data_IF_338240094035
#
_entry.id   IF_338240094035
#
_cell.length_a   1.000
_cell.length_b   1.000
_cell.length_c   1.000
_cell.angle_alpha   90.00
_cell.angle_beta   90.00
_cell.angle_gamma   90.00
#
_symmetry.space_group_name_H-M   'P 1'
#
loop_
_entity.id
_entity.type
_entity.pdbx_description
1 polymer ?
#
# COMPACT_ATOMS: atom_id res chain seq x y z
N UNK A 1 41.89 -0.90 13.78
CA UNK A 1 41.14 -1.74 12.74
C UNK A 1 40.59 -2.72 13.00
N UNK A 2 39.47 -2.98 13.48
CA UNK A 2 38.55 -3.94 13.92
C UNK A 2 37.44 -4.66 12.88
N UNK A 3 37.39 -5.56 12.09
CA UNK A 3 36.73 -5.61 11.52
C UNK A 3 35.35 -6.25 12.62
N UNK A 4 34.26 -5.62 12.28
CA UNK A 4 32.97 -5.98 13.23
C UNK A 4 32.40 -7.24 12.07
N UNK A 5 32.64 -8.74 12.38
CA UNK A 5 32.40 -9.68 11.75
C UNK A 5 30.54 -9.39 12.15
N UNK A 6 29.82 -8.93 11.19
CA UNK A 6 28.54 -8.83 11.29
C UNK A 6 28.26 -10.30 10.60
N UNK A 7 28.75 -11.57 10.11
CA UNK A 7 27.58 -12.30 9.37
C UNK A 7 27.96 -13.70 11.10
N UNK A 8 26.82 -13.58 11.04
CA UNK A 8 26.00 -15.36 11.30
C UNK A 8 25.50 -16.16 10.39
N UNK A 9 26.05 -17.39 10.20
CA UNK A 9 25.72 -18.23 8.93
C UNK A 9 24.43 -18.52 8.76
N UNK A 10 23.85 -18.83 7.75
CA UNK A 10 22.62 -19.13 7.71
C UNK A 10 21.82 -20.16 8.16
N UNK A 11 20.93 -20.15 9.07
CA UNK A 11 20.54 -21.11 9.64
C UNK A 11 20.09 -21.01 11.66
N UNK A 12 21.02 -19.79 11.99
CA UNK A 12 21.38 -19.85 13.32
C UNK A 12 19.75 -19.32 14.30
N UNK A 13 19.40 -19.93 14.91
CA UNK A 13 17.79 -19.42 15.84
C UNK A 13 18.44 -18.56 16.61
N UNK A 14 19.50 -18.19 16.95
CA UNK A 14 20.32 -17.21 17.91
C UNK A 14 20.07 -15.62 17.31
N UNK A 15 20.34 -15.49 16.04
CA UNK A 15 20.47 -14.40 15.53
C UNK A 15 18.76 -13.77 15.09
N UNK A 16 18.57 -12.83 16.26
CA UNK A 16 17.65 -11.98 15.97
C UNK A 16 18.10 -10.70 15.72
N UNK A 17 18.97 -10.29 14.38
CA UNK A 17 18.85 -9.08 14.44
C UNK A 17 17.47 -7.72 15.77
N UNK A 18 18.20 -6.79 16.01
CA UNK A 18 17.17 -5.95 16.73
C UNK A 18 16.37 -5.23 15.42
N UNK A 19 15.29 -5.25 16.03
CA UNK A 19 14.03 -4.74 14.72
C UNK A 19 14.23 -3.77 14.24
N UNK A 20 15.06 -2.58 14.53
CA UNK A 20 15.48 -1.59 14.73
C UNK A 20 15.91 -1.76 12.93
N UNK A 21 17.32 -2.38 13.14
CA UNK A 21 17.86 -2.69 12.16
C UNK A 21 17.26 -3.32 11.08
N UNK A 22 16.46 -4.15 10.99
CA UNK A 22 15.66 -4.92 10.23
C UNK A 22 14.87 -4.04 9.38
N UNK A 23 14.26 -3.19 10.34
CA UNK A 23 13.49 -2.56 9.89
C UNK A 23 13.93 -1.32 8.64
N UNK A 24 15.27 -1.12 9.09
CA UNK A 24 16.57 -0.08 8.48
C UNK A 24 16.58 -0.68 7.58
N UNK A 25 17.19 -1.99 7.07
CA UNK A 25 17.10 -2.53 5.83
C UNK A 25 15.66 -2.53 5.06
N UNK A 26 14.59 -2.87 5.45
CA UNK A 26 13.12 -2.41 4.71
C UNK A 26 13.14 -1.01 4.32
N UNK A 27 13.56 -0.21 5.20
CA UNK A 27 12.98 0.93 4.26
C UNK A 27 14.17 1.58 3.34
N UNK A 28 14.88 0.49 2.94
CA UNK A 28 15.82 0.92 2.03
C UNK A 28 15.55 1.05 0.58
N UNK A 29 14.59 -0.49 0.77
CA UNK A 29 13.62 -0.39 -0.10
C UNK A 29 12.84 0.38 -0.82
N UNK A 30 13.17 1.28 -2.00
CA UNK A 30 11.61 2.90 -1.84
C UNK A 30 10.45 2.28 -2.64
N UNK A 31 9.41 2.59 -2.18
CA UNK A 31 8.18 2.40 -2.76
C UNK A 31 7.26 3.30 -2.96
N UNK A 32 5.82 3.21 -3.74
CA UNK A 32 5.07 4.12 -3.87
C UNK A 32 4.11 4.41 -2.65
N UNK A 33 3.55 4.95 -2.40
CA UNK A 33 2.60 4.95 -1.49
C UNK A 33 0.90 4.66 -2.13
N UNK A 34 0.39 4.20 -1.56
CA UNK A 34 -1.28 3.61 -1.48
C UNK A 34 -2.23 3.70 -0.44
N UNK A 35 -3.45 3.80 -0.45
CA UNK A 35 -4.36 3.71 0.58
C UNK A 35 -5.69 2.39 0.16
N UNK A 36 -5.52 1.55 0.99
CA UNK A 36 -6.80 0.34 0.39
C UNK A 36 -7.21 1.10 1.09
N UNK A 37 -8.99 0.85 0.45
CA UNK A 37 -10.16 1.47 0.70
C UNK A 37 -11.50 0.70 0.57
N UNK A 38 -12.22 0.21 1.18
CA UNK A 38 -13.26 -0.64 1.25
C UNK A 38 -14.70 -0.18 2.09
N UNK A 39 -15.75 -0.69 1.78
CA UNK A 39 -16.78 -0.43 2.92
C UNK A 39 -17.27 -1.69 3.91
N UNK A 40 -16.89 -1.19 5.09
CA UNK A 40 -17.74 -2.13 5.85
C UNK A 40 -18.87 -1.50 6.45
N UNK A 41 -20.48 -2.52 6.91
CA UNK A 41 -21.12 -2.69 7.23
C UNK A 41 -22.08 -0.97 7.58
N UNK A 42 -21.67 0.16 8.16
CA UNK A 42 -21.86 0.92 7.88
C UNK A 42 -21.35 2.35 8.19
N UNK A 43 -19.82 1.84 7.38
CA UNK A 43 -18.92 2.83 7.28
C UNK A 43 -17.72 2.51 6.36
N UNK A 44 -17.06 3.77 5.18
CA UNK A 44 -16.31 3.61 4.44
C UNK A 44 -14.48 3.70 5.45
N UNK A 45 -14.08 2.72 5.05
CA UNK A 45 -12.12 2.39 5.74
C UNK A 45 -11.26 2.77 4.85
N UNK A 46 -10.36 3.22 5.13
CA UNK A 46 -8.71 3.19 4.91
C UNK A 46 -8.08 2.26 5.47
N UNK A 47 -6.44 2.20 4.52
CA UNK A 47 -5.32 2.21 5.03
C UNK A 47 -4.19 2.80 4.51
N UNK A 48 -3.41 3.32 4.69
CA UNK A 48 -2.17 3.94 3.73
C UNK A 48 -1.35 2.91 4.00
N UNK A 49 -0.36 1.98 2.92
CA UNK A 49 0.05 0.54 2.75
C UNK A 49 1.29 1.17 2.08
N UNK A 50 2.62 0.52 2.01
CA UNK A 50 3.10 0.78 1.35
C UNK A 50 3.64 -0.87 0.47
N UNK A 51 2.95 -1.84 1.25
CA UNK A 51 3.12 -2.82 0.92
C UNK A 51 2.58 -3.31 -0.41
N UNK A 52 2.21 -2.50 -1.16
CA UNK A 52 1.24 -3.29 -2.77
C UNK A 52 2.32 -3.53 -3.66
N UNK A 53 1.93 -4.55 -4.08
CA UNK A 53 2.77 -5.64 -5.23
C UNK A 53 1.67 -5.99 -6.44
N UNK A 54 2.32 -6.07 -8.10
CA UNK A 54 1.45 -6.34 -8.58
C UNK A 54 1.65 -7.71 -9.07
N UNK A 55 1.06 -8.56 -9.15
CA UNK A 55 1.07 -9.99 -8.61
C UNK A 55 1.28 -11.18 -10.25
N UNK A 56 0.47 -10.72 -10.88
CA UNK A 56 0.22 -11.83 -12.02
C UNK A 56 -0.94 -10.45 -13.17
N UNK A 57 -0.98 -10.71 -14.07
CA UNK A 57 -1.55 -10.25 -15.65
C UNK A 57 -2.55 -11.16 -16.14
N UNK A 58 -2.70 -12.31 -16.29
CA UNK A 58 -3.55 -12.98 -16.31
C UNK A 58 -3.56 -14.11 -15.47
N UNK A 59 -5.37 -13.86 -14.30
CA UNK A 59 -5.61 -13.06 -14.64
C UNK A 59 -4.95 -12.09 -13.50
N UNK A 60 -5.87 -11.16 -13.38
CA UNK A 60 -5.04 -10.20 -13.40
C UNK A 60 -4.59 -9.75 -11.55
N UNK A 61 -3.96 -9.66 -10.44
CA UNK A 61 -3.75 -9.51 -9.45
C UNK A 61 -2.75 -8.90 -8.90
N UNK A 62 -2.95 -8.19 -7.82
CA UNK A 62 -2.43 -7.49 -6.86
C UNK A 62 -2.42 -8.33 -5.44
N UNK A 63 -1.42 -7.74 -4.59
CA UNK A 63 -1.19 -8.48 -3.59
C UNK A 63 -0.93 -7.09 -2.35
N UNK A 64 -1.75 -6.98 -1.24
CA UNK A 64 -1.12 -5.99 0.26
C UNK A 64 -1.60 -6.66 1.29
N UNK A 65 -0.29 -6.16 2.26
CA UNK A 65 0.38 -6.66 3.52
C UNK A 65 -0.41 -5.79 4.74
N UNK A 66 -1.02 -6.50 5.05
CA UNK A 66 -2.03 -5.74 6.41
C UNK A 66 -1.45 -6.44 7.90
N UNK A 67 -0.96 -5.51 8.81
CA UNK A 67 -0.89 -6.05 10.11
C UNK A 67 -1.77 -6.64 10.80
N UNK A 68 -1.92 -7.77 11.23
CA UNK A 68 -2.74 -8.48 11.73
C UNK A 68 -3.47 -7.35 13.20
N UNK A 69 -2.97 -6.68 14.00
CA UNK A 69 -3.04 -5.49 14.81
C UNK A 69 -4.29 -4.48 14.08
N UNK A 70 -3.90 -4.09 12.96
CA UNK A 70 -4.55 -2.79 12.93
C UNK A 70 -6.02 -3.09 12.82
N UNK A 71 -7.35 -2.05 13.03
CA UNK A 71 -8.55 -2.72 13.47
C UNK A 71 -9.34 -2.98 11.89
N UNK A 72 -8.75 -2.29 10.93
CA UNK A 72 -9.11 -2.72 9.49
C UNK A 72 -8.64 -4.18 8.97
N UNK A 73 -7.98 -4.99 9.49
CA UNK A 73 -7.35 -6.40 9.21
C UNK A 73 -8.82 -7.08 8.95
N UNK A 74 -9.69 -7.26 10.19
CA UNK A 74 -10.74 -8.19 10.51
C UNK A 74 -11.92 -7.61 9.77
N UNK A 75 -12.15 -6.61 9.20
CA UNK A 75 -12.98 -5.56 9.04
C UNK A 75 -12.85 -6.12 7.15
N UNK A 76 -11.66 -6.15 6.93
CA UNK A 76 -11.25 -6.20 5.28
C UNK A 76 -11.63 -7.57 4.69
N UNK A 77 -11.18 -8.41 5.50
CA UNK A 77 -11.34 -10.26 5.37
C UNK A 77 -12.53 -10.35 4.08
N UNK A 78 -12.52 -11.09 3.14
CA UNK A 78 -13.25 -11.60 2.32
C UNK A 78 -13.86 -10.36 1.37
N UNK A 79 -13.59 -9.31 1.98
CA UNK A 79 -14.64 -8.23 1.44
C UNK A 79 -13.46 -7.36 -0.38
N UNK A 80 -14.57 -6.76 -1.34
CA UNK A 80 -14.10 -6.25 -2.04
C UNK A 80 -13.21 -4.97 -1.67
N UNK A 81 -11.98 -4.55 -2.33
CA UNK A 81 -11.38 -3.21 -1.76
C UNK A 81 -10.48 -2.56 -3.07
N UNK A 82 -10.52 -1.23 -3.17
CA UNK A 82 -10.28 -0.84 -3.48
C UNK A 82 -8.36 -0.45 -3.45
N UNK A 83 -7.42 -0.53 -4.25
CA UNK A 83 -6.04 0.43 -4.28
C UNK A 83 -6.08 1.45 -4.87
N UNK A 84 -5.54 2.98 -4.08
CA UNK A 84 -5.15 4.11 -4.56
C UNK A 84 -4.12 4.32 -4.39
N UNK A 85 -3.13 4.53 -5.81
CA UNK A 85 -2.18 4.93 -5.84
C UNK A 85 -1.80 6.26 -5.24
N UNK A 86 -1.46 7.18 -4.73
CA UNK A 86 -1.27 8.17 -4.38
C UNK A 86 -0.17 9.21 -5.31
N UNK A 87 -0.67 10.43 -5.44
CA UNK A 87 0.47 11.12 -6.05
C UNK A 87 0.68 12.27 -4.96
N UNK A 88 2.43 12.80 -5.67
CA UNK A 88 3.08 13.39 -4.41
C UNK A 88 2.51 14.69 -3.59
N UNK A 89 1.46 15.18 -4.15
CA UNK A 89 0.35 16.43 -3.63
C UNK A 89 -0.36 15.49 -2.20
N UNK A 90 -0.50 14.10 -2.34
CA UNK A 90 -1.39 13.72 -1.37
C UNK A 90 -0.97 13.57 -0.40
N UNK A 91 0.55 13.87 0.55
CA UNK A 91 0.71 13.21 2.13
C UNK A 91 -0.26 13.60 2.87
N UNK A 92 -0.81 14.64 2.93
CA UNK A 92 -1.90 14.70 3.94
C UNK A 92 -2.47 13.44 3.62
N UNK A 93 -3.54 13.00 3.08
CA UNK A 93 -4.14 11.98 2.37
C UNK A 93 -3.52 10.72 3.54
N UNK A 94 -2.48 10.50 2.74
CA UNK A 94 -1.66 9.17 3.60
C UNK A 94 -1.56 9.33 4.99
N UNK A 95 -1.11 10.64 5.28
CA UNK A 95 -1.50 10.23 7.14
C UNK A 95 -2.81 10.40 7.83
N UNK A 96 -3.37 10.98 6.81
CA UNK A 96 -4.88 10.62 6.92
C UNK A 96 -4.96 9.32 7.27
N UNK A 97 -5.20 8.30 6.45
CA UNK A 97 -5.11 6.76 6.36
C UNK A 97 -4.30 6.13 7.47
N UNK A 98 -2.96 6.51 8.03
CA UNK A 98 -2.02 6.27 8.48
C UNK A 98 -2.79 6.47 9.86
N UNK A 99 -3.45 7.17 10.76
CA UNK A 99 -4.17 7.14 12.16
C UNK A 99 -3.58 8.59 12.17
N UNK A 100 -3.35 9.89 11.37
CA UNK A 100 -2.99 10.84 11.89
C UNK A 100 -4.16 12.07 11.19
N UNK A 101 -5.48 11.98 11.31
CA UNK A 101 -6.03 13.06 10.37
C UNK A 101 -5.64 14.52 10.55
N UNK A 102 -6.18 15.18 9.41
CA UNK A 102 -6.07 16.22 9.38
C UNK A 102 -6.84 16.72 8.45
N UNK A 103 -7.59 17.90 8.50
CA UNK A 103 -8.76 18.91 7.37
C UNK A 103 -7.95 18.94 6.26
N UNK A 104 -6.74 19.05 6.05
CA UNK A 104 -6.12 19.00 4.52
C UNK A 104 -6.18 17.40 4.21
N UNK A 105 -6.34 16.15 4.66
CA UNK A 105 -5.46 14.99 4.45
C UNK A 105 -7.75 13.98 4.25
N UNK A 106 -9.16 14.92 4.60
CA UNK A 106 -9.93 15.10 4.19
C UNK A 106 -10.34 14.03 3.35
N UNK A 107 -10.66 12.86 2.97
CA UNK A 107 -10.87 12.19 1.69
C UNK A 107 -12.10 12.37 0.82
N UNK A 108 -11.76 12.90 -0.46
CA UNK A 108 -12.74 12.91 -1.43
C UNK A 108 -13.28 11.34 -1.77
N UNK A 109 -14.62 11.27 -1.56
CA UNK A 109 -14.98 9.90 -2.13
C UNK A 109 -15.25 9.68 -2.85
N UNK A 110 -14.99 8.35 -4.22
CA UNK A 110 -16.06 8.78 -5.30
C UNK A 110 -16.42 6.96 -4.97
N UNK A 111 -17.83 6.87 -5.81
CA UNK A 111 -18.00 5.74 -5.54
C UNK A 111 -17.26 4.50 -6.71
N UNK A 112 -17.24 3.18 -6.43
CA UNK A 112 -16.27 2.55 -7.24
C UNK A 112 -17.51 1.66 -7.78
N UNK A 113 -16.55 0.28 -8.39
CA UNK A 113 -17.75 -1.02 -8.85
C UNK A 113 -18.23 -1.30 -7.98
N UNK A 114 -16.59 -2.31 -7.12
CA UNK A 114 -17.18 -3.65 -6.17
C UNK A 114 -16.41 -2.48 -4.17
N UNK A 115 -15.81 -1.50 -4.30
CA UNK A 115 -15.43 -0.81 -3.06
C UNK A 115 -14.95 0.79 -3.45
N UNK A 116 -15.44 1.55 -2.32
CA UNK A 116 -15.32 3.11 -2.83
C UNK A 116 -13.54 3.33 -3.23
N UNK A 117 -13.40 4.39 -3.81
CA UNK A 117 -11.77 4.56 -4.37
C UNK A 117 -11.79 6.39 -3.74
N UNK A 118 -10.89 6.89 -3.81
CA UNK A 118 -10.67 8.09 -3.79
C UNK A 118 -10.32 8.89 -4.76
N UNK A 119 -10.60 10.22 -4.71
CA UNK A 119 -10.70 11.18 -5.60
C UNK A 119 -8.85 11.74 -6.14
N UNK A 120 -8.91 12.26 -7.39
CA UNK A 120 -7.00 12.88 -7.52
C UNK A 120 -6.26 11.69 -7.15
N UNK A 121 -6.13 10.50 -7.55
CA UNK A 121 -5.05 9.66 -6.95
C UNK A 121 -4.42 9.40 -8.62
N UNK A 122 -3.27 9.00 -8.42
CA UNK A 122 -2.59 8.60 -9.82
C UNK A 122 -3.15 7.06 -10.41
N UNK A 123 -3.07 6.24 -9.18
CA UNK A 123 -4.35 5.21 -10.07
C UNK A 123 -4.74 4.36 -9.44
N UNK A 124 -5.80 3.61 -9.66
CA UNK A 124 -6.73 3.11 -9.15
C UNK A 124 -6.85 1.47 -9.45
N UNK A 125 -6.95 0.67 -8.41
CA UNK A 125 -7.38 -0.84 -8.72
C UNK A 125 -8.35 -1.46 -7.99
N UNK A 126 -10.10 -1.15 -8.40
CA UNK A 126 -11.07 -2.17 -8.10
C UNK A 126 -11.19 -3.64 -7.94
N UNK A 127 -10.85 -4.38 -6.76
CA UNK A 127 -10.35 -5.48 -6.48
C UNK A 127 -11.60 -6.51 -5.81
N UNK A 128 -11.83 -7.84 -6.24
CA UNK A 128 -12.62 -8.47 -5.55
C UNK A 128 -11.36 -9.63 -5.12
N UNK A 129 -11.64 -10.35 -3.58
CA UNK A 129 -11.16 -11.09 -2.86
C UNK A 129 -10.87 -12.46 -3.74
N UNK A 130 -9.41 -12.95 -3.62
CA UNK A 130 -9.15 -13.95 -4.10
C UNK A 130 -8.23 -14.74 -3.37
N UNK A 131 -7.37 -14.40 -2.32
CA UNK A 131 -6.79 -15.36 -1.22
C UNK A 131 -5.96 -14.68 -0.52
N UNK A 132 -6.15 -15.39 0.93
CA UNK A 132 -5.26 -14.88 1.83
C UNK A 132 -4.47 -16.17 2.45
N UNK A 133 -3.56 -15.00 2.52
CA UNK A 133 -2.00 -16.33 3.31
C UNK A 133 -1.50 -15.61 4.24
N UNK A 134 -0.99 -16.32 5.04
CA UNK A 134 0.00 -16.13 6.40
C UNK A 134 0.99 -15.05 6.18
N UNK A 135 1.28 -14.02 6.70
CA UNK A 135 2.82 -13.59 6.23
C UNK A 135 3.53 -13.80 7.58
N UNK A 136 3.20 -14.22 8.56
CA UNK A 136 4.11 -13.60 10.12
C UNK A 136 2.37 -12.60 10.59
N UNK A 137 3.16 -11.59 11.24
CA UNK A 137 2.68 -10.92 11.81
C UNK A 137 1.78 -9.87 11.21
N UNK A 138 1.43 -10.26 9.92
CA UNK A 138 0.73 -9.91 8.49
C UNK A 138 -0.02 -10.75 7.64
N UNK A 139 -1.39 -10.52 7.52
CA UNK A 139 -2.24 -11.48 6.35
C UNK A 139 -1.51 -10.31 4.71
N UNK A 140 -1.41 -11.32 3.90
CA UNK A 140 -1.18 -10.88 2.57
C UNK A 140 -2.53 -11.29 2.02
N UNK A 141 -3.29 -10.25 1.53
CA UNK A 141 -4.62 -10.19 1.13
C UNK A 141 -4.23 -10.00 -0.77
N UNK A 142 -4.55 -10.96 -1.56
CA UNK A 142 -5.02 -10.87 -2.98
C UNK A 142 -5.79 -10.43 -3.49
N UNK A 143 -6.00 -9.43 -4.48
CA UNK A 143 -7.54 -9.15 -5.04
C UNK A 143 -7.32 -9.40 -6.68
N UNK A 144 -8.08 -9.80 -7.01
CA UNK A 144 -8.27 -9.68 -8.42
C UNK A 144 -9.55 -8.65 -8.98
N UNK A 145 -8.40 -7.83 -9.94
CA UNK A 145 -8.39 -6.94 -10.20
C UNK A 145 -9.71 -6.86 -11.83
N UNK A 146 -11.01 -5.94 -10.86
CA UNK A 146 -12.12 -5.90 -11.83
C UNK A 146 -11.82 -4.93 -13.03
N UNK A 147 -11.55 -3.79 -12.27
CA UNK A 147 -11.56 -2.13 -13.01
C UNK A 147 -10.02 -1.55 -12.52
N UNK A 148 -9.79 -0.50 -13.14
CA UNK A 148 -8.44 0.32 -13.14
C UNK A 148 -8.03 1.45 -14.19
N UNK A 149 -7.88 2.38 -13.68
CA UNK A 149 -7.46 3.64 -14.60
C UNK A 149 -5.97 4.30 -13.65
N UNK A 150 -5.50 4.84 -14.72
CA UNK A 150 -4.73 5.96 -14.13
C UNK A 150 -4.52 7.37 -14.41
N UNK A 151 -3.22 8.19 -14.44
CA UNK A 151 -3.41 9.59 -14.62
C UNK A 151 -1.87 9.77 -14.71
N UNK A 152 -1.43 10.95 -15.48
CA UNK A 152 -0.22 11.41 -15.10
C UNK A 152 0.24 12.00 -13.67
N UNK A 153 1.43 12.43 -13.41
CA UNK A 153 2.02 12.85 -12.15
C UNK A 153 2.87 12.27 -11.84
N UNK A 154 3.42 13.39 -10.47
CA UNK A 154 4.46 12.54 -9.67
C UNK A 154 3.62 11.90 -8.41
N UNK A 155 4.72 10.30 -8.21
CA UNK A 155 4.27 9.45 -7.53
C UNK A 155 4.63 10.04 -6.08
N UNK A 156 3.82 10.01 -4.94
CA UNK A 156 3.82 10.02 -4.03
C UNK A 156 5.32 8.69 -3.19
N UNK A 157 6.50 8.72 -3.02
CA UNK A 157 7.60 7.75 -2.28
C UNK A 157 7.51 7.74 -1.18
N UNK A 158 8.00 6.44 -0.88
CA UNK A 158 8.45 6.37 0.84
C UNK A 158 9.35 5.87 0.74
N UNK A 159 10.54 6.02 1.32
CA UNK A 159 12.23 5.66 1.13
C UNK A 159 12.60 6.03 2.64
N UNK A 160 13.54 4.98 3.41
CA UNK A 160 14.02 5.72 4.99
C UNK A 160 13.35 6.27 6.20
N UNK A 161 11.48 5.64 6.12
CA UNK A 161 11.04 6.15 6.27
C UNK A 161 10.22 8.02 6.85
N UNK A 162 10.63 7.78 5.26
CA UNK A 162 10.35 9.59 4.94
C UNK A 162 9.23 9.67 3.09
N UNK A 163 8.54 10.55 3.29
CA UNK A 163 7.96 10.40 2.30
C UNK A 163 8.64 11.67 1.52
N UNK A 164 8.89 11.10 0.25
CA UNK A 164 9.60 11.58 -1.36
C UNK A 164 9.04 11.88 -2.14
N UNK A 165 9.29 12.74 -3.52
CA UNK A 165 8.71 12.97 -4.73
C UNK A 165 9.30 11.74 -5.56
N UNK A 166 8.73 10.92 -6.45
CA UNK A 166 9.09 10.42 -7.64
C UNK A 166 8.56 11.28 -8.89
N UNK A 167 9.56 11.49 -9.78
CA UNK A 167 9.14 12.18 -10.89
C UNK A 167 8.42 11.30 -11.73
N UNK A 168 7.59 11.49 -12.37
CA UNK A 168 7.05 10.63 -13.77
C UNK A 168 8.28 10.96 -14.92
N UNK A 169 8.97 10.20 -14.92
CA UNK A 169 9.56 9.81 -16.87
C UNK A 169 9.10 10.13 -17.82
N UNK A 170 8.68 10.94 -18.15
CA UNK A 170 8.14 11.06 -19.93
C UNK A 170 7.94 10.31 -20.64
N UNK A 171 6.73 9.27 -20.71
CA UNK A 171 6.21 8.59 -21.47
C UNK A 171 4.87 8.26 -21.45
N UNK A 172 3.60 8.65 -20.92
CA UNK A 172 2.48 8.36 -20.57
C UNK A 172 1.46 8.56 -21.75
N UNK A 173 0.59 7.48 -22.26
CA UNK A 173 -0.05 8.14 -23.06
C UNK A 173 -1.95 8.31 -22.13
N UNK A 174 -1.93 9.25 -22.73
CA UNK A 174 -2.96 10.48 -22.30
C UNK A 174 -4.31 9.65 -22.79
N UNK A 175 -5.29 9.48 -21.78
CA UNK A 175 -6.77 9.46 -21.97
C UNK A 175 -7.10 8.71 -20.67
N UNK A 176 -7.28 9.62 -20.06
CA UNK A 176 -9.29 9.67 -19.75
C UNK A 176 -9.89 10.82 -18.54
N UNK A 177 -10.18 11.69 -19.76
CA UNK A 177 -11.56 13.00 -19.78
C UNK A 177 -11.95 13.20 -21.13
#
# INVERSE_FOLDING_TARGET
MMSRETSFPPGSSLYRPPAQFFRGCLGRFATGVAVVTFDAATKRHGLTVNSFTAVSMDPPLVLISIQRTVKSHDLLADRPFAVNVLGAEQEALAMNFAGRPTPEGAPTWVEGGHAPRLAGVLSWFDCTPWAAYDGGDHTLFLGEVREFDYRSGDALGFVDGRFSMIHESAQGHESLF
#
